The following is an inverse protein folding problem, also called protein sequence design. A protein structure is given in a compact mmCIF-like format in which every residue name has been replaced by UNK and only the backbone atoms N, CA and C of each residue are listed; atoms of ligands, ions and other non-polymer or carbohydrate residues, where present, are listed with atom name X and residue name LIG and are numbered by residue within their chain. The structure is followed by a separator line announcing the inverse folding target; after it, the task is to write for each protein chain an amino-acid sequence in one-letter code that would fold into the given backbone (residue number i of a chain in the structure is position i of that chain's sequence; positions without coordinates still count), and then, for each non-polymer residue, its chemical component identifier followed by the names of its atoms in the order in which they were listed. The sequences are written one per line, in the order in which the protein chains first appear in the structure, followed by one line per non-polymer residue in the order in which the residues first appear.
data_IF_500490353806
#
_entry.id   IF_500490353806
#
_cell.length_a   1.000
_cell.length_b   1.000
_cell.length_c   1.000
_cell.angle_alpha   90.00
_cell.angle_beta   90.00
_cell.angle_gamma   90.00
#
_symmetry.space_group_name_H-M   'P 1'
#
loop_
_entity.id
_entity.type
_entity.pdbx_description
1 polymer ?
#
# COMPACT_ATOMS: atom_id res chain seq x y z
N UNK A 1 -23.60 3.45 6.12
CA UNK A 1 -22.41 2.88 5.77
C UNK A 1 -21.50 3.72 6.22
N UNK A 2 -20.61 2.68 7.27
CA UNK A 2 -19.52 3.37 7.70
C UNK A 2 -18.15 3.75 6.40
N UNK A 3 -18.18 5.13 6.69
CA UNK A 3 -17.24 5.18 5.25
C UNK A 3 -15.91 3.96 5.09
N UNK A 4 -15.35 3.43 4.36
CA UNK A 4 -14.29 2.56 4.13
C UNK A 4 -13.13 3.41 4.11
N UNK A 5 -12.05 2.84 4.98
CA UNK A 5 -10.49 3.76 5.25
C UNK A 5 -10.15 4.14 3.34
N UNK A 6 -9.69 4.79 3.11
CA UNK A 6 -8.87 5.37 2.31
C UNK A 6 -7.63 5.55 2.63
N UNK A 7 -7.00 4.52 1.91
CA UNK A 7 -5.54 3.85 2.20
C UNK A 7 -4.45 3.94 1.40
N UNK A 8 -3.51 4.68 1.48
CA UNK A 8 -2.46 4.63 0.55
C UNK A 8 -1.02 3.65 0.95
N UNK A 9 -0.77 2.28 0.16
CA UNK A 9 0.66 1.89 0.38
C UNK A 9 2.00 2.07 -0.61
N UNK A 10 3.14 2.95 0.56
CA UNK A 10 4.03 2.91 -0.37
C UNK A 10 4.59 1.89 -0.91
N UNK A 11 5.46 2.46 -2.17
CA UNK A 11 6.16 1.18 -3.15
C UNK A 11 6.87 -0.23 -2.27
N UNK A 12 7.39 0.35 -0.88
CA UNK A 12 8.62 -0.45 -0.46
C UNK A 12 7.50 -1.68 0.16
N UNK A 13 6.23 -1.97 0.63
CA UNK A 13 4.90 -2.55 1.45
C UNK A 13 4.44 -3.25 0.22
N UNK A 14 4.39 -2.85 -1.44
CA UNK A 14 4.37 -3.48 -2.51
C UNK A 14 5.51 -4.25 -2.80
N UNK A 15 6.72 -4.22 -2.58
CA UNK A 15 7.94 -4.61 -2.88
C UNK A 15 8.11 -5.73 -1.79
N UNK A 16 7.68 -5.48 -0.28
CA UNK A 16 8.37 -6.48 0.53
C UNK A 16 7.17 -7.63 0.26
N UNK A 17 5.81 -7.48 0.30
CA UNK A 17 4.75 -8.27 0.02
C UNK A 17 4.90 -9.14 -1.25
N UNK A 18 5.18 -8.73 -2.23
CA UNK A 18 5.32 -9.60 -3.62
C UNK A 18 6.41 -10.56 -3.60
N UNK A 19 7.49 -10.16 -3.01
CA UNK A 19 8.82 -10.47 -3.00
C UNK A 19 9.52 -11.08 -1.43
N UNK A 20 8.76 -10.78 -0.02
CA UNK A 20 9.07 -11.31 0.80
C UNK A 20 9.73 -12.58 1.04
N UNK A 21 10.34 -13.06 1.56
CA UNK A 21 11.00 -14.58 1.70
C UNK A 21 9.96 -15.67 1.94
N UNK A 22 8.52 -15.37 2.50
CA UNK A 22 7.69 -16.09 2.70
C UNK A 22 6.45 -16.03 1.91
N UNK A 23 6.76 -14.78 0.50
CA UNK A 23 5.53 -15.03 -0.42
C UNK A 23 5.88 -15.23 -1.39
N UNK A 24 5.71 -16.27 -1.93
CA UNK A 24 5.03 -16.79 -3.51
C UNK A 24 4.37 -15.96 -3.97
N UNK A 25 4.79 -15.29 -4.48
CA UNK A 25 4.08 -14.50 -6.23
C UNK A 25 3.33 -15.44 -7.16
N UNK A 26 2.01 -15.35 -7.24
CA UNK A 26 0.98 -14.96 -6.66
C UNK A 26 0.35 -15.21 -5.82
N UNK A 27 0.73 -16.15 -4.91
CA UNK A 27 -0.26 -16.54 -3.56
C UNK A 27 -0.49 -16.00 -2.41
N UNK A 28 -0.61 -14.66 -2.77
CA UNK A 28 -1.10 -13.54 -1.62
C UNK A 28 -2.17 -14.24 -1.01
N UNK A 29 -2.63 -14.69 0.90
CA UNK A 29 -3.34 -15.21 0.73
C UNK A 29 -4.68 -14.00 1.37
N UNK A 30 -5.97 -14.47 1.18
CA UNK A 30 -7.19 -13.25 1.79
C UNK A 30 -7.24 -13.48 3.32
N UNK A 31 -7.28 -14.06 3.97
CA UNK A 31 -7.41 -13.87 5.25
C UNK A 31 -6.52 -14.41 6.15
N UNK A 32 -6.86 -15.09 7.60
CA UNK A 32 -6.36 -13.48 8.13
C UNK A 32 -4.82 -14.13 8.39
N UNK A 33 -3.84 -12.92 8.78
CA UNK A 33 -2.87 -12.96 8.01
C UNK A 33 -1.87 -13.88 8.73
N UNK A 34 -1.13 -14.51 8.88
CA UNK A 34 0.03 -15.28 9.61
C UNK A 34 1.17 -15.64 8.62
N UNK A 35 1.43 -14.89 7.60
CA UNK A 35 2.57 -15.14 7.00
C UNK A 35 3.59 -15.00 6.96
N UNK A 36 4.15 -14.32 8.68
CA UNK A 36 5.03 -13.43 9.36
C UNK A 36 5.70 -12.30 8.14
N UNK A 37 4.75 -11.83 7.10
CA UNK A 37 5.44 -11.06 6.37
C UNK A 37 4.30 -9.99 6.44
N UNK A 38 4.58 -8.84 7.45
CA UNK A 38 3.74 -7.88 7.89
C UNK A 38 2.94 -7.17 6.57
N UNK A 39 3.73 -7.04 4.92
CA UNK A 39 3.83 -5.94 3.83
C UNK A 39 2.87 -6.93 2.93
N UNK A 40 2.85 -8.21 3.16
CA UNK A 40 2.09 -9.18 2.40
C UNK A 40 0.42 -9.35 2.97
N UNK A 41 0.73 -9.27 4.62
CA UNK A 41 -0.74 -8.97 5.30
C UNK A 41 -1.43 -7.57 5.15
N UNK A 42 -0.84 -6.78 4.95
CA UNK A 42 -1.23 -5.28 4.50
C UNK A 42 -2.10 -5.59 3.47
N UNK A 43 -1.66 -6.28 2.25
CA UNK A 43 -2.21 -6.52 0.78
C UNK A 43 -3.15 -7.26 0.82
N UNK A 44 -3.44 -8.60 2.15
CA UNK A 44 -4.42 -9.67 1.42
C UNK A 44 -5.76 -9.01 2.12
N UNK A 45 -5.67 -8.21 2.62
CA UNK A 45 -7.39 -7.94 3.11
C UNK A 45 -8.09 -7.09 1.72
N UNK A 46 -6.84 -6.09 1.04
CA UNK A 46 -7.83 -5.52 0.04
C UNK A 46 -8.16 -5.87 -1.07
N UNK A 47 -8.40 -7.75 -1.29
CA UNK A 47 -9.04 -8.47 -2.33
C UNK A 47 -10.20 -8.01 -1.84
N UNK A 48 -10.93 -8.27 -0.70
CA UNK A 48 -12.28 -8.12 -0.44
C UNK A 48 -12.82 -6.84 -0.39
N UNK A 49 -12.03 -6.04 -0.20
CA UNK A 49 -12.51 -4.52 -0.01
C UNK A 49 -13.46 -4.37 1.26
N UNK A 50 -13.41 -5.07 2.24
CA UNK A 50 -14.27 -4.96 3.27
C UNK A 50 -14.05 -3.92 4.61
N UNK A 51 -11.77 -3.73 4.83
CA UNK A 51 -11.99 -3.14 5.51
C UNK A 51 -11.51 -1.61 5.36
N UNK A 52 -10.93 -1.56 3.82
CA UNK A 52 -10.54 -0.22 3.28
C UNK A 52 -10.39 -0.31 1.68
N UNK A 53 -10.69 0.99 1.31
CA UNK A 53 -10.09 1.01 -0.25
C UNK A 53 -8.55 1.21 -0.59
N UNK A 54 -7.93 0.84 -1.34
CA UNK A 54 -6.59 1.23 -1.43
C UNK A 54 -6.20 1.91 -2.78
N UNK A 55 -5.59 3.15 -2.86
CA UNK A 55 -5.36 3.65 -3.76
C UNK A 55 -3.58 3.77 -3.82
N UNK A 56 -3.70 4.25 -5.42
CA UNK A 56 -2.08 4.27 -5.82
C UNK A 56 -1.92 5.28 -6.54
N UNK A 57 -0.84 5.50 -7.24
CA UNK A 57 -0.48 6.57 -8.59
C UNK A 57 0.42 5.80 -9.86
N UNK A 58 0.43 6.15 -10.73
CA UNK A 58 1.16 5.83 -11.81
C UNK A 58 2.82 6.14 -11.52
N UNK A 59 3.27 6.99 -10.45
CA UNK A 59 4.48 7.30 -10.16
C UNK A 59 4.89 5.87 -9.28
N UNK A 60 3.75 5.38 -7.80
CA UNK A 60 4.12 4.54 -7.70
C UNK A 60 3.98 3.21 -7.92
N UNK A 61 3.10 2.74 -9.10
CA UNK A 61 3.34 1.57 -10.09
C UNK A 61 5.05 1.43 -10.81
N UNK A 62 5.35 2.61 -11.57
CA UNK A 62 6.26 2.84 -11.99
C UNK A 62 7.93 3.00 -11.12
N UNK A 63 7.45 3.26 -9.78
CA UNK A 63 8.83 2.86 -8.62
C UNK A 63 8.78 1.48 -8.53
N UNK A 64 7.76 0.48 -8.27
CA UNK A 64 7.76 -0.43 -8.14
C UNK A 64 8.65 -1.51 -9.00
N UNK A 65 7.87 -1.29 -10.64
CA UNK A 65 8.35 -1.66 -11.33
C UNK A 65 10.34 -1.66 -11.64
N UNK A 66 10.58 -0.23 -11.77
CA UNK A 66 11.99 -0.18 -11.72
C UNK A 66 12.87 -0.70 -10.87
N UNK A 67 12.02 -0.87 -9.10
CA UNK A 67 12.99 -1.32 -8.07
C UNK A 67 13.03 -3.12 -8.61
N UNK A 68 11.94 -3.59 -8.92
CA UNK A 68 12.13 -5.20 -9.04
C UNK A 68 12.95 -5.46 -10.08
N UNK A 69 12.62 -4.84 -11.78
CA UNK A 69 13.73 -5.24 -12.54
C UNK A 69 14.98 -4.00 -12.49
N UNK A 70 15.48 -2.92 -11.83
CA UNK A 70 16.85 -2.32 -11.62
C UNK A 70 17.28 -2.90 -10.87
N UNK A 71 16.88 -2.55 -9.13
CA UNK A 71 17.64 -3.41 -8.28
C UNK A 71 17.18 -4.54 -7.61
N UNK A 72 16.67 -4.96 -7.93
CA UNK A 72 16.37 -6.61 -7.56
C UNK A 72 16.71 -7.78 -8.82
N UNK A 73 16.92 -7.49 -10.19
CA UNK A 73 16.92 -8.01 -10.84
C UNK A 73 16.33 -9.18 -11.90
N UNK A 74 14.80 -8.87 -11.42
CA UNK A 74 13.84 -9.70 -11.44
C UNK A 74 13.32 -8.94 -13.01
N UNK A 75 12.70 -10.74 -14.08
CA UNK A 75 12.19 -10.44 -15.55
C UNK A 75 11.13 -9.72 -15.28
N UNK A 76 11.29 -9.35 -16.82
CA UNK A 76 10.39 -8.45 -17.66
C UNK A 76 8.73 -8.71 -17.02
N UNK A 77 8.60 -10.11 -17.51
CA UNK A 77 7.82 -10.79 -16.99
C UNK A 77 6.88 -11.16 -15.91
N UNK A 78 8.45 -11.26 -14.62
CA UNK A 78 7.61 -11.37 -13.04
C UNK A 78 6.83 -9.69 -13.09
N UNK A 79 7.97 -8.91 -13.34
CA UNK A 79 7.64 -7.01 -13.55
C UNK A 79 5.67 -7.17 -13.65
N UNK A 80 5.60 -7.26 -15.29
CA UNK A 80 4.66 -7.30 -15.85
C UNK A 80 3.69 -8.00 -15.21
N UNK A 81 3.56 -8.80 -14.53
CA UNK A 81 2.54 -9.86 -13.85
C UNK A 81 2.55 -9.22 -12.30
N UNK A 82 3.54 -8.36 -11.57
CA UNK A 82 3.30 -7.40 -10.35
C UNK A 82 2.44 -6.79 -10.76
N UNK A 83 2.86 -5.45 -11.58
CA UNK A 83 1.86 -4.26 -12.01
C UNK A 83 0.75 -5.12 -12.03
N UNK A 84 0.32 -5.90 -13.22
CA UNK A 84 -1.11 -6.18 -13.06
C UNK A 84 -1.65 -6.86 -12.24
N UNK A 85 -1.17 -7.30 -11.04
CA UNK A 85 -2.00 -8.00 -10.05
C UNK A 85 -2.12 -6.51 -9.14
N UNK A 86 -0.65 -5.58 -8.97
CA UNK A 86 -1.19 -4.25 -8.15
C UNK A 86 -2.44 -3.90 -8.63
N UNK A 87 -2.46 -3.45 -10.07
CA UNK A 87 -3.60 -2.66 -10.38
C UNK A 87 -4.98 -3.23 -9.92
N UNK A 88 -5.21 -4.28 -10.49
CA UNK A 88 -6.07 -5.75 -9.88
C UNK A 88 -6.55 -5.54 -8.87
N UNK A 89 -5.74 -5.61 -7.55
CA UNK A 89 -5.97 -5.53 -6.09
C UNK A 89 -5.96 -3.65 -5.60
N UNK A 90 -5.85 -3.12 -6.98
CA UNK A 90 -6.51 -1.68 -5.91
C UNK A 90 -8.00 -1.81 -6.48
N UNK A 91 -8.06 -2.25 -7.89
CA UNK A 91 -9.49 -1.99 -8.00
C UNK A 91 -10.84 -2.74 -7.42
N UNK A 92 -10.04 -3.88 -7.16
CA UNK A 92 -10.73 -4.66 -5.86
C UNK A 92 -11.01 -4.58 -4.94
N UNK A 93 -10.10 -3.65 -4.19
CA UNK A 93 -10.55 -2.94 -2.99
C UNK A 93 -11.35 -1.79 -3.50
N UNK A 94 -12.00 -1.38 -4.53
CA UNK A 94 -12.79 -0.22 -4.54
C UNK A 94 -12.09 0.78 -4.97
N UNK A 95 -10.61 0.89 -4.92
CA UNK A 95 -9.80 2.60 -5.10
C UNK A 95 -9.85 2.76 -6.61
N UNK A 96 -8.70 2.96 -6.54
CA UNK A 96 -8.40 3.83 -8.10
C UNK A 96 -7.11 3.89 -7.95
N UNK A 97 -6.37 3.99 -9.18
CA UNK A 97 -4.71 4.41 -10.05
C UNK A 97 -5.48 6.09 -9.68
N UNK A 98 -4.74 6.83 -9.25
CA UNK A 98 -4.67 8.41 -9.60
C UNK A 98 -3.70 9.12 -9.82
N UNK A 99 -3.62 10.31 -10.97
CA UNK A 99 -2.39 10.86 -10.95
C UNK A 99 -2.79 12.39 -10.39
N UNK A 100 -2.12 12.55 -9.12
CA UNK A 100 -2.21 13.86 -8.44
C UNK A 100 -2.00 14.99 -8.84
N UNK A 101 -2.55 15.80 -8.55
CA UNK A 101 -1.82 17.42 -8.76
C UNK A 101 -0.81 17.36 -7.67
N UNK A 102 0.56 18.31 -8.22
CA UNK A 102 1.72 18.75 -7.45
C UNK A 102 1.72 19.69 -6.30
N UNK A 103 1.45 19.62 -5.18
CA UNK A 103 1.67 20.57 -3.75
C UNK A 103 2.52 20.37 -3.38
N UNK A 104 3.00 19.16 -2.63
CA UNK A 104 3.71 18.72 -1.89
C UNK A 104 5.15 19.19 -1.97
N UNK A 105 6.11 19.99 -0.88
CA UNK A 105 7.39 20.20 -1.23
C UNK A 105 8.15 19.79 0.29
N UNK A 106 7.66 19.57 1.23
CA UNK A 106 7.86 19.29 2.37
C UNK A 106 8.75 18.78 2.84
N UNK A 107 8.86 17.38 1.88
CA UNK A 107 9.68 16.67 2.22
C UNK A 107 11.16 16.62 1.20
N UNK A 108 12.15 16.68 1.95
CA UNK A 108 13.71 16.48 0.78
C UNK A 108 13.51 15.68 -0.60
N UNK A 109 12.89 14.45 -0.52
CA UNK A 109 12.58 13.23 -1.20
C UNK A 109 11.57 13.80 -2.19
N UNK A 110 11.71 13.86 -3.36
CA UNK A 110 10.72 14.19 -4.27
C UNK A 110 9.71 13.42 -4.56
N UNK A 111 9.69 11.50 -4.19
CA UNK A 111 9.02 10.83 -4.59
C UNK A 111 8.42 10.78 -2.86
N UNK A 112 8.94 10.84 -2.32
CA UNK A 112 8.07 10.99 -0.78
C UNK A 112 6.83 12.13 -0.87
N UNK A 113 6.94 13.27 -1.60
CA UNK A 113 6.19 14.64 -1.76
C UNK A 113 5.21 14.07 -2.46
N UNK A 114 4.97 13.05 -3.93
CA UNK A 114 4.24 12.71 -4.60
C UNK A 114 3.45 11.52 -4.01
N UNK A 115 4.00 10.87 -3.38
CA UNK A 115 3.09 9.90 -2.16
C UNK A 115 2.21 10.62 -1.76
N UNK A 116 2.74 11.88 -0.71
CA UNK A 116 1.89 12.68 0.27
C UNK A 116 0.69 13.92 -0.65
N UNK A 117 0.82 14.22 -2.27
CA UNK A 117 0.30 14.66 -3.15
C UNK A 117 -1.00 13.38 -3.37
N UNK A 118 -0.63 12.02 -3.51
CA UNK A 118 -1.60 11.80 -3.55
C UNK A 118 -2.52 11.24 -2.40
N UNK A 119 -1.76 11.36 -1.34
CA UNK A 119 -2.63 11.71 0.29
C UNK A 119 -4.02 11.92 0.12
N UNK A 120 -3.49 13.80 -0.58
CA UNK A 120 -4.54 14.83 -0.66
C UNK A 120 -5.73 15.03 -1.64
N UNK A 121 -4.82 14.05 -3.07
CA UNK A 121 -5.78 13.78 -4.25
C UNK A 121 -7.00 13.17 -3.90
N UNK A 122 -6.54 11.97 -3.50
CA UNK A 122 -7.78 10.94 -2.68
C UNK A 122 -8.47 10.60 -1.13
N UNK A 123 -8.22 11.63 -0.32
CA UNK A 123 -9.03 12.14 0.32
C UNK A 123 -8.20 11.06 1.53
N UNK A 124 -7.11 10.04 1.41
CA UNK A 124 -6.84 9.38 2.33
C UNK A 124 -6.62 9.67 4.10
N UNK A 125 -6.79 8.31 4.73
CA UNK A 125 -6.79 8.41 6.15
C UNK A 125 -5.75 7.90 6.26
N UNK A 126 -5.14 7.39 5.94
CA UNK A 126 -4.00 6.66 6.20
C UNK A 126 -2.83 6.28 5.08
N UNK A 127 -1.62 6.35 5.25
CA UNK A 127 -0.13 6.08 4.64
C UNK A 127 0.17 5.11 5.43
N UNK A 128 0.47 3.64 4.48
CA UNK A 128 1.18 2.42 5.18
C UNK A 128 2.55 2.45 4.24
N UNK A 129 3.65 2.56 5.29
CA UNK A 129 5.38 2.78 4.67
C UNK A 129 6.07 2.02 5.72
N UNK A 130 7.33 1.72 5.51
CA UNK A 130 8.28 1.30 6.24
C UNK A 130 9.68 2.56 6.10
N UNK A 131 9.26 3.61 5.71
CA UNK A 131 10.54 4.54 5.11
C UNK A 131 10.02 5.62 6.83
N UNK A 132 11.44 5.67 7.24
CA UNK A 132 11.48 6.62 8.95
C UNK A 132 11.06 8.27 8.39
N UNK A 133 11.62 8.62 6.98
CA UNK A 133 11.15 10.02 6.82
C UNK A 133 9.71 10.28 6.65
N UNK A 134 9.02 9.23 5.91
CA UNK A 134 7.32 9.32 6.15
C UNK A 134 6.71 8.99 7.27
N UNK A 135 7.18 8.29 8.05
CA UNK A 135 6.98 7.50 9.56
C UNK A 135 6.84 8.69 10.27
N UNK A 136 8.01 9.76 10.34
CA UNK A 136 8.72 10.71 11.53
C UNK A 136 7.69 12.01 11.40
N UNK A 137 6.89 11.83 10.05
CA UNK A 137 6.11 13.01 9.73
C UNK A 137 4.65 12.97 10.56
N UNK A 138 3.88 11.37 10.90
CA UNK A 138 2.94 11.03 11.49
C UNK A 138 2.53 11.61 13.08
N UNK A 139 1.30 12.35 12.71
CA UNK A 139 0.68 12.53 12.13
C UNK A 139 0.51 13.79 11.26
N UNK A 140 0.32 13.85 9.46
CA UNK A 140 0.39 14.68 8.64
C UNK A 140 -0.87 15.10 8.68
N UNK A 141 -0.98 16.48 8.25
CA UNK A 141 -2.38 16.93 8.08
C UNK A 141 -3.43 16.14 8.55
N UNK A 142 -3.67 15.56 9.84
CA UNK A 142 -4.97 14.97 10.48
C UNK A 142 -5.17 13.43 9.83
N UNK A 143 -3.94 13.17 8.45
CA UNK A 143 -3.76 11.75 8.28
C UNK A 143 -2.81 11.19 8.56
N UNK A 144 -2.66 9.69 9.06
CA UNK A 144 -2.28 8.61 9.87
C UNK A 144 -0.99 8.10 8.95
N UNK A 145 0.16 7.75 9.53
CA UNK A 145 1.02 7.01 8.79
C UNK A 145 1.77 6.33 9.33
N UNK A 146 1.57 4.81 9.30
CA UNK A 146 2.44 3.58 10.22
C UNK A 146 2.72 2.94 9.45
N UNK A 147 3.39 1.57 10.11
CA UNK A 147 4.09 0.96 9.88
C UNK A 147 2.94 -0.78 9.08
N UNK A 148 3.23 -1.36 8.19
CA UNK A 148 2.90 -2.55 7.74
C UNK A 148 1.81 -3.32 9.11
N UNK A 149 2.82 -3.17 10.33
CA UNK A 149 2.59 -4.53 11.21
C UNK A 149 1.49 -3.41 11.96
N UNK A 150 1.55 -1.93 12.14
CA UNK A 150 0.38 -1.28 12.73
C UNK A 150 -0.86 -1.27 11.94
N UNK A 151 -0.85 -1.56 10.94
CA UNK A 151 -1.75 -1.33 10.24
C UNK A 151 -2.68 -3.08 10.11
N UNK A 152 -2.17 -4.19 9.77
CA UNK A 152 -2.19 -4.99 9.85
C UNK A 152 -2.92 -4.96 11.35
N UNK A 153 -2.37 -4.74 12.68
CA UNK A 153 -2.87 -4.51 13.85
C UNK A 153 -4.24 -4.07 13.93
N UNK A 154 -4.38 -2.90 13.51
CA UNK A 154 -5.35 -2.09 13.19
C UNK A 154 -7.00 -2.81 12.29
N UNK A 155 -6.24 -3.49 11.11
CA UNK A 155 -7.60 -4.20 10.09
C UNK A 155 -8.02 -5.27 11.25
N UNK A 156 -7.27 -6.32 11.92
CA UNK A 156 -7.80 -7.27 12.76
C UNK A 156 -8.46 -6.79 13.85
N UNK A 157 -8.32 -5.97 14.18
CA UNK A 157 -8.98 -5.35 15.20
C UNK A 157 -10.43 -4.98 15.02
N UNK A 158 -10.63 -4.18 13.80
CA UNK A 158 -11.41 -3.57 13.35
C UNK A 158 -12.27 -4.96 12.51
N UNK A 159 -11.51 -6.20 12.28
CA UNK A 159 -12.57 -7.23 12.33
C UNK A 159 -13.18 -8.18 13.19
N UNK A 160 -11.96 -8.39 14.17
CA UNK A 160 -12.98 -9.15 15.30
C UNK A 160 -13.78 -8.20 16.03
N UNK A 161 -14.10 -6.58 16.19
CA UNK A 161 -15.34 -6.16 16.61
C UNK A 161 -16.19 -6.63 15.89
N UNK A 162 -16.46 -6.84 14.28
CA UNK A 162 -17.33 -6.87 13.25
C UNK A 162 -18.15 -8.30 13.10
N UNK A 163 -17.38 -9.27 14.43
CA UNK A 163 -17.56 -10.76 14.57
C UNK A 163 -18.23 -10.79 15.73
N UNK A 164 -18.31 -9.85 16.82
CA UNK A 164 -19.00 -9.77 18.13
C UNK A 164 -20.40 -9.22 18.13
#
# INVERSE_FOLDING_TARGET
MPNSLRVVFDVNVFIDGLTGRESTFPAIEVVPPSSGNWAADCISPAFDGLDFQLYSSPHIIKNMARVLEVHMGLSVNFTATAVEAVSDIVHQSGGSIIEPKRHTSENRDFEDNLILDLMVAVNADVLVSNDWDLLSMNPWNGRLIMTPKEFVERVVRSRTKRTI
#
